data_IF_176281482728
#
_entry.id   IF_176281482728
#
_cell.length_a   1.000
_cell.length_b   1.000
_cell.length_c   1.000
_cell.angle_alpha   90.00
_cell.angle_beta   90.00
_cell.angle_gamma   90.00
#
_symmetry.space_group_name_H-M   'P 1'
#
loop_
_entity.id
_entity.type
_entity.pdbx_description
1 polymer ?
#
# COMPACT_ATOMS: atom_id res chain seq x y z
N UNK A 1 7.79 -29.55 -3.31
CA UNK A 1 8.59 -28.98 -2.55
C UNK A 1 8.12 -28.01 -1.34
N UNK A 2 9.44 -27.58 -0.24
CA UNK A 2 8.86 -27.39 1.00
C UNK A 2 9.93 -26.30 0.85
N UNK A 3 9.84 -25.50 2.05
CA UNK A 3 10.65 -24.65 2.36
C UNK A 3 10.73 -23.76 3.81
N UNK A 4 11.87 -23.71 4.74
CA UNK A 4 11.88 -23.37 6.07
C UNK A 4 11.66 -22.01 5.77
N UNK A 5 11.10 -21.56 7.50
CA UNK A 5 11.02 -19.93 7.58
C UNK A 5 12.06 -19.38 7.04
N UNK A 6 13.38 -19.54 7.64
CA UNK A 6 14.35 -18.57 7.24
C UNK A 6 14.64 -18.31 5.90
N UNK A 7 14.23 -19.26 4.90
CA UNK A 7 14.26 -19.30 3.50
C UNK A 7 13.21 -18.27 2.93
N UNK A 8 12.25 -18.88 3.57
CA UNK A 8 10.83 -17.52 3.00
C UNK A 8 11.67 -16.31 3.65
N UNK A 9 12.01 -16.27 4.34
CA UNK A 9 12.08 -15.13 4.86
C UNK A 9 13.32 -14.41 4.25
N UNK A 10 14.37 -14.72 3.92
CA UNK A 10 14.93 -14.32 2.75
C UNK A 10 14.69 -14.10 1.22
N UNK A 11 13.63 -14.76 1.37
CA UNK A 11 12.91 -14.68 -0.36
C UNK A 11 11.95 -13.49 -0.46
N UNK A 12 11.33 -13.24 0.60
CA UNK A 12 10.23 -11.90 0.47
C UNK A 12 10.72 -10.98 0.93
N UNK A 13 11.96 -10.83 1.60
CA UNK A 13 12.57 -9.88 2.34
C UNK A 13 12.14 -9.81 3.67
N UNK A 14 11.35 -10.20 4.80
CA UNK A 14 10.90 -9.75 5.53
C UNK A 14 11.52 -10.35 6.89
N UNK A 15 11.54 -9.92 7.81
CA UNK A 15 12.04 -10.40 9.02
C UNK A 15 11.21 -12.10 9.77
N UNK A 16 11.83 -12.54 9.74
CA UNK A 16 11.28 -13.87 10.68
C UNK A 16 10.09 -13.84 11.62
N UNK A 17 10.01 -12.77 12.30
CA UNK A 17 9.13 -12.34 13.46
C UNK A 17 7.88 -11.78 12.92
N UNK A 18 7.92 -11.17 11.36
CA UNK A 18 6.51 -10.91 10.83
C UNK A 18 6.05 -11.88 10.14
N UNK A 19 6.93 -13.02 9.58
CA UNK A 19 6.56 -14.32 9.19
C UNK A 19 5.59 -14.75 10.09
N UNK A 20 6.31 -14.83 11.44
CA UNK A 20 5.44 -15.68 12.52
C UNK A 20 3.71 -14.57 13.17
N UNK A 21 4.24 -13.48 12.85
CA UNK A 21 3.74 -12.80 13.48
C UNK A 21 2.22 -12.92 12.43
N UNK A 22 2.25 -12.73 11.17
CA UNK A 22 1.40 -13.43 10.19
C UNK A 22 0.51 -14.53 10.07
N UNK A 23 1.59 -15.52 10.51
CA UNK A 23 1.01 -17.09 10.97
C UNK A 23 0.00 -16.82 12.15
N UNK A 24 0.55 -15.56 13.53
CA UNK A 24 -0.27 -15.93 14.51
C UNK A 24 -1.93 -15.16 14.46
N UNK A 25 -1.46 -14.10 13.38
CA UNK A 25 -3.15 -13.66 13.51
C UNK A 25 -3.81 -14.18 11.60
N UNK A 26 -3.10 -15.04 11.46
CA UNK A 26 -3.84 -16.08 10.52
C UNK A 26 -3.94 -15.24 9.05
N UNK A 27 -3.20 -14.49 8.64
CA UNK A 27 -2.37 -14.23 7.21
C UNK A 27 -1.99 -15.06 6.21
N UNK A 28 -1.09 -16.27 7.23
CA UNK A 28 -0.78 -17.56 6.52
C UNK A 28 -1.39 -17.93 7.33
N UNK A 29 -2.36 -19.13 6.48
CA UNK A 29 -3.47 -19.56 6.96
C UNK A 29 -2.82 -21.28 6.75
N UNK A 30 -3.29 -22.25 7.31
CA UNK A 30 -2.70 -23.82 7.20
C UNK A 30 -2.30 -24.03 6.08
N UNK A 31 -3.03 -23.74 4.97
CA UNK A 31 -2.48 -23.99 3.92
C UNK A 31 -1.22 -24.13 3.19
N UNK A 32 -0.45 -23.28 3.79
CA UNK A 32 0.77 -22.99 3.41
C UNK A 32 1.50 -23.21 4.48
N UNK A 33 1.59 -24.17 5.38
CA UNK A 33 2.09 -24.97 6.27
C UNK A 33 1.83 -26.69 6.39
N UNK A 34 3.32 -26.95 6.61
CA UNK A 34 3.55 -28.21 5.98
C UNK A 34 4.29 -28.83 7.09
N UNK A 35 3.61 -29.84 8.11
CA UNK A 35 4.34 -30.23 9.71
C UNK A 35 5.00 -31.38 9.04
N UNK A 36 6.16 -31.39 9.36
CA UNK A 36 6.94 -32.50 9.79
C UNK A 36 6.86 -33.34 11.07
N UNK A 37 6.75 -34.98 10.57
CA UNK A 37 6.86 -35.49 11.89
C UNK A 37 7.68 -35.46 13.04
N UNK A 38 8.88 -34.30 12.82
CA UNK A 38 9.85 -34.23 14.30
C UNK A 38 9.52 -32.17 14.49
N UNK A 39 8.04 -32.17 14.19
CA UNK A 39 7.22 -30.67 14.40
C UNK A 39 8.33 -29.29 14.01
N UNK A 40 8.77 -29.61 13.01
CA UNK A 40 9.20 -28.39 12.12
C UNK A 40 8.62 -27.89 11.25
N UNK A 41 7.71 -26.67 11.13
CA UNK A 41 7.13 -26.10 10.01
C UNK A 41 7.85 -25.61 8.79
N UNK A 42 7.52 -26.11 7.49
CA UNK A 42 7.77 -26.03 6.40
C UNK A 42 6.92 -25.30 5.58
N UNK A 43 7.10 -24.45 4.87
CA UNK A 43 6.37 -23.86 4.21
C UNK A 43 5.95 -24.72 2.69
N UNK A 44 4.89 -23.97 2.32
CA UNK A 44 4.79 -24.35 0.68
C UNK A 44 5.30 -23.06 -0.20
N UNK A 45 5.99 -23.35 -1.62
CA UNK A 45 6.19 -22.66 -2.17
C UNK A 45 5.58 -21.52 -2.93
N UNK A 46 3.71 -21.25 -2.85
CA UNK A 46 2.82 -20.89 -3.34
C UNK A 46 3.06 -19.40 -1.63
N UNK A 47 3.82 -19.45 -0.54
CA UNK A 47 3.35 -18.67 0.17
C UNK A 47 4.32 -18.11 -0.13
N UNK A 48 5.23 -17.48 -0.67
CA UNK A 48 6.00 -16.55 -1.47
C UNK A 48 5.11 -15.16 -2.11
N UNK A 49 3.90 -16.20 -3.32
CA UNK A 49 3.20 -15.05 -4.24
C UNK A 49 2.52 -14.23 -2.82
N UNK A 50 2.00 -15.43 -1.90
CA UNK A 50 0.69 -15.06 -1.50
C UNK A 50 1.31 -13.67 -0.04
N UNK A 51 2.72 -13.72 0.19
CA UNK A 51 3.32 -12.84 1.10
C UNK A 51 3.72 -11.66 0.16
N UNK A 52 3.93 -11.77 -1.24
CA UNK A 52 4.13 -10.62 -2.08
C UNK A 52 3.15 -9.91 -2.29
N UNK A 53 1.64 -10.26 -2.30
CA UNK A 53 0.62 -9.66 -2.39
C UNK A 53 0.07 -8.96 -0.76
N UNK A 54 0.34 -9.36 0.54
CA UNK A 54 0.29 -9.10 1.27
C UNK A 54 0.93 -7.37 1.13
N UNK A 55 2.26 -7.66 1.07
CA UNK A 55 3.46 -6.49 0.69
C UNK A 55 2.31 -5.53 -0.48
N UNK A 56 2.31 -5.83 -1.22
CA UNK A 56 1.77 -4.85 -2.35
C UNK A 56 0.57 -4.18 -1.23
N UNK A 57 -0.34 -5.05 -0.96
CA UNK A 57 -1.79 -4.49 -0.55
C UNK A 57 -1.24 -3.51 1.27
N UNK A 58 -0.25 -3.58 1.82
CA UNK A 58 0.04 -2.68 2.74
C UNK A 58 0.57 -1.72 2.20
N UNK A 59 1.61 -1.42 1.26
CA UNK A 59 2.06 -1.10 0.70
C UNK A 59 0.98 0.54 -0.20
N UNK A 60 0.13 -0.07 -1.10
CA UNK A 60 -1.10 0.80 -1.08
C UNK A 60 -1.83 1.35 0.07
N UNK A 61 -1.33 1.41 1.06
CA UNK A 61 -1.96 1.82 2.47
C UNK A 61 -3.66 0.93 2.51
N UNK A 62 -3.75 -0.42 2.65
CA UNK A 62 -4.37 -1.28 3.17
C UNK A 62 -4.05 -1.43 4.93
N UNK A 63 -4.59 -1.68 5.56
CA UNK A 63 -4.07 -1.64 7.39
C UNK A 63 -4.02 -3.49 6.97
N UNK A 64 -2.91 -4.00 7.93
CA UNK A 64 -3.35 -5.31 8.65
C UNK A 64 -4.46 -5.69 8.83
N UNK A 65 -5.13 -5.33 9.22
CA UNK A 65 -6.83 -5.79 9.65
C UNK A 65 -7.86 -5.72 8.31
N UNK A 66 -7.42 -4.96 7.56
CA UNK A 66 -8.32 -5.14 6.12
C UNK A 66 -7.48 -6.35 5.29
N UNK A 67 -6.16 -6.79 5.30
CA UNK A 67 -5.88 -8.26 4.58
C UNK A 67 -6.13 -9.05 5.14
N UNK A 68 -6.42 -8.92 6.78
CA UNK A 68 -6.84 -10.31 7.46
C UNK A 68 -8.35 -10.65 7.33
N UNK A 69 -8.98 -9.28 6.94
CA UNK A 69 -10.36 -9.81 6.71
C UNK A 69 -10.67 -10.16 5.26
N UNK A 70 -9.93 -9.58 4.31
CA UNK A 70 -9.74 -10.26 2.70
C UNK A 70 -9.79 -12.01 3.14
N UNK A 71 -8.26 -12.34 3.68
CA UNK A 71 -8.00 -13.83 3.62
C UNK A 71 -8.89 -14.63 4.85
N UNK A 72 -9.81 -14.12 5.82
CA UNK A 72 -10.20 -15.27 6.26
C UNK A 72 -11.77 -15.79 5.90
N UNK A 73 -11.44 -17.40 6.19
CA UNK A 73 -12.63 -18.23 5.46
C UNK A 73 -13.80 -17.73 6.17
N UNK A 74 -14.23 -16.76 7.28
CA UNK A 74 -15.06 -16.36 7.50
C UNK A 74 -15.29 -14.63 7.52
N UNK A 75 -14.25 -14.27 6.55
CA UNK A 75 -14.04 -13.08 6.37
C UNK A 75 -15.22 -12.75 5.47
N UNK A 76 -14.93 -11.28 4.44
CA UNK A 76 -15.65 -11.18 3.32
C UNK A 76 -15.80 -11.80 2.11
N UNK A 77 -17.06 -11.58 1.99
CA UNK A 77 -17.20 -12.12 0.40
C UNK A 77 -16.58 -12.00 -0.58
N UNK A 78 -16.37 -12.25 -1.85
CA UNK A 78 -15.56 -11.95 -3.14
C UNK A 78 -16.37 -10.71 -3.60
N UNK A 79 -17.14 -10.32 -3.28
CA UNK A 79 -18.29 -9.41 -3.86
C UNK A 79 -17.39 -7.66 -3.15
N UNK A 80 -17.54 -8.19 -1.71
CA UNK A 80 -17.42 -7.05 -0.64
C UNK A 80 -15.44 -6.70 -0.55
N UNK A 81 -14.84 -7.70 -0.96
CA UNK A 81 -13.47 -7.64 -1.86
C UNK A 81 -13.24 -6.96 -2.35
N UNK A 82 -13.86 -7.48 -3.57
CA UNK A 82 -13.77 -6.89 -4.89
C UNK A 82 -14.54 -5.07 -4.58
N UNK A 83 -15.68 -4.62 -4.05
CA UNK A 83 -15.91 -3.70 -3.75
C UNK A 83 -14.66 -2.81 -2.95
N UNK A 84 -14.09 -3.19 -1.85
CA UNK A 84 -12.80 -2.22 -0.70
C UNK A 84 -11.60 -2.06 -1.85
N UNK A 85 -11.40 -3.08 -2.38
CA UNK A 85 -10.30 -2.96 -3.57
C UNK A 85 -10.65 -1.88 -4.70
N UNK A 86 -11.91 -1.66 -5.46
CA UNK A 86 -12.59 -0.21 -6.04
C UNK A 86 -12.54 0.85 -5.52
N UNK A 87 -13.06 0.85 -4.26
CA UNK A 87 -13.19 2.15 -3.46
C UNK A 87 -11.65 2.71 -2.56
N UNK A 88 -10.32 1.38 -2.42
CA UNK A 88 -9.23 2.10 -2.74
C UNK A 88 -8.51 2.66 -3.82
N UNK A 89 -9.18 1.96 -5.44
CA UNK A 89 -8.34 2.81 -6.44
C UNK A 89 -9.05 4.04 -6.65
N UNK A 90 -10.58 4.29 -6.34
CA UNK A 90 -11.21 5.78 -6.52
C UNK A 90 -10.42 6.62 -5.66
N UNK A 91 -10.01 6.29 -4.43
CA UNK A 91 -9.39 7.21 -3.40
C UNK A 91 -7.99 7.32 -3.81
N UNK A 92 -6.91 6.63 -4.55
CA UNK A 92 -6.26 6.51 -5.24
C UNK A 92 -6.09 7.79 -6.17
N UNK A 93 -7.00 7.58 -7.28
CA UNK A 93 -7.68 8.41 -8.59
C UNK A 93 -8.01 9.88 -7.67
N UNK A 94 -8.93 10.25 -6.36
CA UNK A 94 -9.05 11.17 -6.17
C UNK A 94 -7.69 11.92 -5.61
N UNK A 95 -6.81 11.81 -5.12
CA UNK A 95 -5.79 12.19 -4.40
C UNK A 95 -5.14 12.58 -6.22
N UNK A 96 -4.97 11.83 -6.87
CA UNK A 96 -4.03 11.95 -8.20
C UNK A 96 -4.37 13.27 -8.45
N UNK A 97 -5.83 13.10 -8.27
CA UNK A 97 -6.84 14.70 -9.37
C UNK A 97 -6.09 16.02 -8.13
N UNK A 98 -6.45 15.81 -7.13
CA UNK A 98 -5.79 16.77 -5.99
C UNK A 98 -4.48 17.59 -6.09
N UNK A 99 -3.67 16.52 -6.31
CA UNK A 99 -2.06 16.14 -6.25
C UNK A 99 -2.14 17.19 -8.28
N UNK A 100 -2.83 16.88 -8.92
CA UNK A 100 -2.49 17.85 -10.03
C UNK A 100 -3.21 19.26 -10.26
N UNK A 101 -4.09 18.96 -9.17
CA UNK A 101 -5.04 20.34 -9.36
C UNK A 101 -3.91 21.68 -8.41
N UNK A 102 -3.45 20.95 -7.37
CA UNK A 102 -2.39 21.56 -6.71
C UNK A 102 -0.99 22.41 -7.34
N UNK A 103 -0.43 21.25 -8.19
CA UNK A 103 0.51 21.43 -9.45
C UNK A 103 0.30 22.34 -10.23
N UNK A 104 -1.30 22.54 -10.73
CA UNK A 104 -1.31 23.28 -11.59
C UNK A 104 -1.57 24.63 -10.74
N UNK A 105 -1.93 24.85 -9.91
CA UNK A 105 -2.24 25.85 -9.38
C UNK A 105 -0.46 26.94 -9.02
N UNK A 106 0.11 25.48 -8.61
CA UNK A 106 1.75 26.30 -8.63
C UNK A 106 1.99 26.77 -9.86
N UNK A 107 2.02 26.04 -11.07
CA UNK A 107 2.33 26.50 -12.17
C UNK A 107 1.32 27.66 -12.85
N UNK A 108 0.41 28.43 -12.12
CA UNK A 108 -0.12 29.43 -12.67
C UNK A 108 0.01 30.93 -11.64
N UNK A 109 0.68 30.29 -10.09
CA UNK A 109 1.46 31.35 -9.36
C UNK A 109 3.00 31.69 -10.47
N UNK A 110 3.38 30.84 -11.02
CA UNK A 110 4.70 31.60 -11.91
C UNK A 110 4.29 31.95 -13.09
N UNK A 111 3.56 32.01 -13.31
CA UNK A 111 3.04 32.85 -14.60
C UNK A 111 2.98 34.22 -14.46
N UNK A 112 2.07 34.46 -13.03
CA UNK A 112 1.36 35.30 -12.30
C UNK A 112 3.02 36.75 -12.67
N UNK A 113 4.07 36.80 -12.48
CA UNK A 113 4.86 37.18 -12.19
C UNK A 113 4.89 38.27 -10.68
N UNK A 114 4.59 37.33 -9.94
CA UNK A 114 4.24 37.54 -8.36
C UNK A 114 5.19 37.56 -7.80
N UNK A 115 5.81 39.30 -7.42
CA UNK A 115 7.27 39.34 -6.53
C UNK A 115 6.64 38.69 -5.20
N UNK A 116 7.09 37.95 -4.75
CA UNK A 116 7.13 37.66 -2.98
C UNK A 116 7.28 38.71 -2.04
N UNK A 117 8.28 39.69 -2.89
CA UNK A 117 8.84 40.84 -2.02
C UNK A 117 7.31 41.47 -0.89
N UNK A 118 6.44 41.36 -1.62
CA UNK A 118 5.80 43.02 -1.45
C UNK A 118 4.23 41.85 -1.09
N UNK A 119 4.01 40.18 -0.78
CA UNK A 119 3.22 39.66 -0.52
C UNK A 119 2.14 39.36 -1.88
N UNK A 120 2.16 37.72 -0.89
CA UNK A 120 1.17 36.76 -2.67
C UNK A 120 0.02 37.83 -2.96
N UNK A 121 -0.10 37.98 -4.53
CA UNK A 121 -1.37 38.17 -4.62
C UNK A 121 -1.78 40.40 -4.82
N UNK A 122 -0.28 40.88 -4.90
CA UNK A 122 -0.18 42.00 -5.34
C UNK A 122 0.42 42.13 -6.81
N UNK A 123 -0.02 42.56 -7.78
CA UNK A 123 0.49 43.48 -8.82
C UNK A 123 1.14 43.95 -8.76
N UNK A 124 2.20 43.82 -9.10
CA UNK A 124 3.53 44.88 -10.06
C UNK A 124 2.79 46.15 -10.47
N UNK A 125 2.53 47.52 -10.35
CA UNK A 125 1.84 48.34 -10.88
C UNK A 125 2.92 48.34 -11.27
N UNK A 126 2.75 48.82 -13.15
CA UNK A 126 2.96 49.24 -14.31
C UNK A 126 3.16 50.43 -14.38
N UNK A 127 4.02 51.28 -13.72
CA UNK A 127 3.89 52.86 -13.27
C UNK A 127 3.95 53.00 -14.79
N UNK A 128 3.17 54.09 -15.69
CA UNK A 128 2.70 54.93 -16.62
C UNK A 128 4.22 55.50 -16.97
N UNK A 129 4.85 55.62 -18.15
CA UNK A 129 5.69 56.55 -18.22
C UNK A 129 5.02 57.70 -18.95
N UNK A 130 5.38 58.63 -18.17
CA UNK A 130 4.71 60.02 -18.56
C UNK A 130 6.02 60.26 -20.03
#
# INVERSE_FOLDING_TARGET
>A
MHMKISEVAEMVDLPISTIRYYEKIGIITEEYILREQNNYRNYTLEIIHHLDVVKNCLAVGFSINDIRSMISKNGISKDEQTKIIKEKIAGIEDAQKKLEDSKQSLYDILELDITCEDGFGKYSELVPED
#
